data_IF_371119448092
#
_entry.id   IF_371119448092
#
_cell.length_a   1.000
_cell.length_b   1.000
_cell.length_c   1.000
_cell.angle_alpha   90.00
_cell.angle_beta   90.00
_cell.angle_gamma   90.00
#
_symmetry.space_group_name_H-M   'P 1'
#
loop_
_entity.id
_entity.type
_entity.pdbx_description
1 polymer ?
#
# COMPACT_ATOMS: atom_id res chain seq x y z
N UNK A 1 13.06 3.22 11.21
CA UNK A 1 14.60 4.29 10.96
C UNK A 1 14.82 4.38 10.30
N UNK A 2 15.71 5.73 9.20
CA UNK A 2 16.33 5.87 7.91
C UNK A 2 17.66 5.43 8.50
N UNK A 3 18.34 4.77 7.57
CA UNK A 3 19.93 4.36 7.23
C UNK A 3 20.55 5.70 6.81
N UNK A 4 21.79 6.24 6.97
CA UNK A 4 22.40 7.38 6.23
C UNK A 4 22.45 7.02 4.72
N UNK A 5 21.87 6.06 4.04
CA UNK A 5 22.09 5.68 2.78
C UNK A 5 20.68 5.87 2.16
N UNK A 6 19.33 5.74 2.98
CA UNK A 6 18.15 5.97 2.94
C UNK A 6 18.41 7.92 2.67
N UNK A 7 18.63 8.72 3.49
CA UNK A 7 18.54 9.61 4.03
C UNK A 7 19.31 10.36 2.23
N UNK A 8 20.40 10.07 2.35
CA UNK A 8 21.41 10.30 0.98
C UNK A 8 20.31 10.05 -0.43
N UNK A 9 19.72 8.63 -0.37
CA UNK A 9 18.50 8.78 -1.63
C UNK A 9 17.67 9.41 -1.13
N UNK A 10 16.90 10.06 -0.29
CA UNK A 10 15.86 10.58 0.19
C UNK A 10 16.05 12.48 -0.50
N UNK A 11 17.92 12.49 -0.33
CA UNK A 11 18.22 13.80 -0.70
C UNK A 11 18.09 14.04 -2.11
N UNK A 12 19.00 13.22 -2.68
CA UNK A 12 19.17 12.87 -4.17
C UNK A 12 17.67 13.33 -4.97
N UNK A 13 16.17 12.55 -4.54
CA UNK A 13 15.00 12.17 -5.03
C UNK A 13 14.12 13.27 -4.55
N UNK A 14 14.22 14.12 -4.07
CA UNK A 14 13.18 15.62 -3.75
C UNK A 14 12.26 15.54 -4.57
N UNK A 15 11.88 15.14 -5.45
CA UNK A 15 10.76 14.98 -6.50
C UNK A 15 9.35 14.09 -5.88
N UNK A 16 10.10 13.12 -4.91
CA UNK A 16 9.35 11.75 -3.94
C UNK A 16 9.28 12.63 -2.71
N UNK A 17 8.60 12.80 -2.08
CA UNK A 17 7.98 13.78 -0.87
C UNK A 17 7.73 12.53 -0.06
N UNK A 18 7.19 11.37 -0.36
CA UNK A 18 6.83 9.98 0.42
C UNK A 18 7.49 8.82 0.60
N UNK A 19 8.99 9.05 -0.67
CA UNK A 19 10.15 8.17 -0.09
C UNK A 19 10.61 8.00 0.77
N UNK A 20 10.56 9.32 1.88
CA UNK A 20 11.46 8.74 3.45
C UNK A 20 10.35 7.93 4.00
N UNK A 21 8.70 7.86 3.91
CA UNK A 21 8.08 7.18 4.64
C UNK A 21 8.25 5.96 4.22
N UNK A 22 8.11 5.31 2.91
CA UNK A 22 8.32 3.88 2.83
C UNK A 22 9.69 3.31 2.91
N UNK A 23 11.09 4.24 3.57
CA UNK A 23 11.73 3.33 4.19
C UNK A 23 12.12 3.55 5.39
N UNK A 24 11.10 4.61 5.85
CA UNK A 24 11.15 4.03 7.28
C UNK A 24 9.41 3.53 7.72
N UNK A 25 9.71 2.09 8.45
CA UNK A 25 8.19 1.28 8.89
C UNK A 25 7.63 2.57 10.14
N UNK A 26 8.50 2.88 10.69
CA UNK A 26 8.09 3.26 12.01
C UNK A 26 7.21 4.63 11.83
N UNK A 27 8.34 5.47 10.51
CA UNK A 27 7.09 6.67 10.59
C UNK A 27 6.08 6.41 9.34
N UNK A 28 6.02 5.52 8.56
CA UNK A 28 4.91 4.79 7.77
C UNK A 28 3.94 4.82 8.71
N UNK A 29 3.81 3.91 9.86
CA UNK A 29 3.01 3.39 10.64
C UNK A 29 2.27 4.92 11.41
N UNK A 30 2.90 6.05 11.70
CA UNK A 30 2.17 7.40 11.95
C UNK A 30 1.28 7.93 11.19
N UNK A 31 1.63 8.05 10.05
CA UNK A 31 1.24 8.27 8.71
C UNK A 31 0.33 7.33 8.56
N UNK A 32 0.15 6.54 8.36
CA UNK A 32 -1.44 5.75 8.51
C UNK A 32 -2.33 5.98 9.26
N UNK A 33 -1.67 5.80 10.89
CA UNK A 33 -2.97 5.90 11.85
C UNK A 33 -3.46 7.43 11.76
N UNK A 34 -2.51 8.18 11.24
CA UNK A 34 -3.34 10.07 10.95
C UNK A 34 -4.21 9.82 9.96
N UNK A 35 -3.63 8.60 9.00
CA UNK A 35 -5.11 8.40 7.53
C UNK A 35 -6.23 7.40 7.88
N UNK A 36 -6.18 7.11 8.79
CA UNK A 36 -7.39 6.25 9.56
C UNK A 36 -7.17 4.96 9.66
N UNK A 37 -5.85 4.34 8.97
CA UNK A 37 -5.45 3.09 8.68
C UNK A 37 -4.39 2.64 9.88
N UNK A 38 -4.91 2.64 11.17
CA UNK A 38 -3.96 2.21 12.12
C UNK A 38 -4.35 0.87 12.52
N UNK A 39 -3.28 0.12 11.91
CA UNK A 39 -3.00 -1.39 11.84
C UNK A 39 -1.79 -2.09 12.58
N UNK A 40 -1.71 -1.23 13.39
CA UNK A 40 -0.37 -1.84 14.16
C UNK A 40 1.06 -1.90 13.64
N UNK A 41 1.85 -2.68 14.20
CA UNK A 41 3.63 -2.57 13.23
C UNK A 41 3.09 -3.16 11.53
N UNK A 42 3.93 -2.70 10.74
CA UNK A 42 4.06 -2.16 9.24
C UNK A 42 5.80 -2.30 9.20
N UNK A 43 5.59 -3.59 8.26
CA UNK A 43 6.83 -4.16 7.36
C UNK A 43 6.97 -3.93 6.36
N UNK A 44 7.93 -3.44 5.18
CA UNK A 44 7.91 -3.36 3.80
C UNK A 44 8.74 -4.46 3.39
N UNK A 45 7.96 -5.30 2.41
CA UNK A 45 8.58 -6.44 1.99
C UNK A 45 8.91 -6.47 1.08
N UNK A 46 8.26 -5.13 0.25
CA UNK A 46 8.97 -5.29 -1.25
C UNK A 46 8.68 -3.90 -1.58
N UNK A 47 10.46 -3.40 -2.11
CA UNK A 47 9.97 -2.19 -2.91
C UNK A 47 10.18 -2.31 -4.58
N UNK A 48 9.70 -1.00 -5.01
CA UNK A 48 10.09 -0.28 -6.69
C UNK A 48 10.47 0.54 -6.64
N UNK A 49 11.40 0.99 -6.78
CA UNK A 49 11.80 2.49 -6.50
C UNK A 49 12.11 3.02 -8.14
N UNK A 50 11.27 3.63 -8.87
CA UNK A 50 11.62 4.54 -9.66
C UNK A 50 11.78 6.12 -10.05
N UNK A 51 12.98 6.46 -10.22
CA UNK A 51 13.88 8.15 -9.73
C UNK A 51 12.84 8.96 -10.53
N UNK A 52 12.44 9.82 -10.03
CA UNK A 52 11.96 11.19 -9.98
C UNK A 52 10.85 10.52 -10.28
N UNK A 53 9.75 9.23 -10.75
CA UNK A 53 8.22 9.30 -10.59
C UNK A 53 7.50 8.27 -9.51
N UNK A 54 7.92 7.57 -9.19
CA UNK A 54 7.23 6.87 -8.11
C UNK A 54 8.18 5.80 -7.34
N UNK A 55 8.25 5.59 -6.24
CA UNK A 55 7.83 4.10 -5.59
C UNK A 55 7.09 3.39 -5.16
N UNK A 56 7.17 2.32 -5.25
CA UNK A 56 6.20 1.09 -5.11
C UNK A 56 6.35 0.20 -3.97
N UNK A 57 5.78 -0.15 -2.84
CA UNK A 57 5.69 -0.82 -1.38
C UNK A 57 4.72 -1.71 -1.80
N UNK A 58 4.85 -2.82 -1.25
CA UNK A 58 4.09 -3.88 -0.85
C UNK A 58 4.59 -3.97 0.83
N UNK A 59 3.20 -3.91 2.07
CA UNK A 59 3.48 -3.83 2.91
C UNK A 59 2.87 -5.01 3.65
N UNK A 60 3.51 -5.29 4.76
CA UNK A 60 2.76 -6.20 5.72
C UNK A 60 2.45 -5.79 6.89
N UNK A 61 1.12 -5.89 7.31
CA UNK A 61 0.46 -5.28 8.67
C UNK A 61 0.20 -6.83 9.54
N UNK A 62 1.40 -6.56 10.57
CA UNK A 62 1.55 -7.81 11.46
C UNK A 62 0.42 -8.26 12.15
N UNK A 63 -0.11 -7.54 12.94
CA UNK A 63 -1.85 -7.33 13.66
C UNK A 63 -2.56 -8.23 13.07
N UNK A 64 -2.36 -7.88 11.79
CA UNK A 64 -4.16 -7.98 11.18
C UNK A 64 -3.66 -9.34 10.22
N UNK A 65 -2.27 -9.86 10.21
CA UNK A 65 -1.70 -10.55 9.49
C UNK A 65 -2.30 -10.17 7.64
N UNK A 66 -2.47 -8.63 7.15
CA UNK A 66 -2.58 -8.42 5.99
C UNK A 66 -2.25 -7.85 5.04
N UNK A 67 -1.99 -8.15 3.93
CA UNK A 67 -1.19 -7.48 2.86
C UNK A 67 -1.71 -6.58 2.45
N UNK A 68 -0.91 -5.38 2.35
CA UNK A 68 -1.28 -3.61 1.84
C UNK A 68 -0.02 -3.75 0.79
N UNK A 69 -0.44 -2.13 -0.05
CA UNK A 69 0.37 -1.62 -1.00
C UNK A 69 0.51 -0.02 -0.82
N UNK A 70 1.62 0.30 -0.54
CA UNK A 70 1.25 1.92 -0.94
C UNK A 70 2.26 2.42 -1.86
N UNK A 71 2.10 3.78 -2.21
CA UNK A 71 3.12 4.26 -3.48
C UNK A 71 2.64 5.52 -3.24
N UNK A 72 4.11 5.99 -3.11
CA UNK A 72 4.57 7.30 -3.47
C UNK A 72 4.92 7.59 -5.13
N UNK A 73 3.88 8.85 -5.19
CA UNK A 73 4.13 9.64 -6.27
C UNK A 73 4.96 11.01 -7.19
N UNK A 74 5.61 11.15 -7.57
CA UNK A 74 6.25 12.27 -8.19
C UNK A 74 5.34 13.96 -7.69
N UNK A 75 5.64 14.62 -7.53
CA UNK A 75 4.77 15.99 -7.62
C UNK A 75 3.48 16.70 -8.69
N UNK A 76 5.04 15.88 -9.83
CA UNK A 76 4.02 16.34 -11.07
C UNK A 76 3.02 14.81 -11.71
N UNK A 77 3.05 13.86 -10.69
CA UNK A 77 2.14 12.91 -10.57
C UNK A 77 0.59 13.36 -10.09
N UNK A 78 0.39 14.74 -9.90
CA UNK A 78 -0.78 14.71 -9.75
C UNK A 78 -2.31 14.35 -10.08
N UNK A 79 -2.56 14.45 -11.73
CA UNK A 79 -3.54 13.22 -11.93
C UNK A 79 -3.61 12.13 -11.54
N UNK A 80 -2.76 11.26 -11.55
CA UNK A 80 -3.00 10.13 -10.51
C UNK A 80 -3.22 10.13 -9.52
N UNK A 81 -2.92 11.13 -8.58
CA UNK A 81 -3.47 11.02 -7.04
C UNK A 81 -4.91 11.66 -6.79
N UNK A 82 -4.73 12.61 -7.99
CA UNK A 82 -6.53 13.03 -7.96
C UNK A 82 -7.78 11.49 -8.44
N UNK A 83 -7.41 10.84 -9.45
CA UNK A 83 -7.79 9.28 -9.60
C UNK A 83 -8.01 8.56 -8.48
N UNK A 84 -6.47 8.41 -7.52
CA UNK A 84 -7.08 7.55 -6.52
C UNK A 84 -7.86 8.04 -5.33
N UNK A 85 -7.74 9.56 -5.05
CA UNK A 85 -8.61 10.02 -4.27
C UNK A 85 -10.05 9.60 -4.88
N UNK A 86 -10.62 10.09 -5.94
CA UNK A 86 -11.96 9.18 -6.35
C UNK A 86 -12.14 8.14 -5.90
N UNK A 87 -11.01 7.44 -5.74
CA UNK A 87 -11.45 5.77 -5.69
C UNK A 87 -11.38 5.57 -4.56
N UNK A 88 -10.81 6.84 -3.97
CA UNK A 88 -10.66 6.59 -2.22
C UNK A 88 -12.40 6.60 -1.54
N UNK A 89 -12.94 7.78 -1.98
CA UNK A 89 -13.82 7.79 -2.06
C UNK A 89 -15.13 6.89 -2.00
N UNK A 90 -14.90 5.87 -2.76
CA UNK A 90 -15.94 4.81 -3.07
C UNK A 90 -15.42 3.55 -2.60
N UNK A 91 -14.01 3.52 -1.83
CA UNK A 91 -13.72 2.52 -1.58
C UNK A 91 -14.40 2.49 0.09
N UNK A 92 -14.47 1.11 0.95
CA UNK A 92 -15.07 1.01 2.13
C UNK A 92 -13.36 2.09 3.09
N UNK A 93 -14.21 2.79 4.14
CA UNK A 93 -13.46 3.62 5.00
C UNK A 93 -12.05 2.49 5.36
N UNK A 94 -11.14 2.67 5.68
CA UNK A 94 -9.90 1.69 6.29
C UNK A 94 -9.33 0.93 5.30
N UNK A 95 -10.03 1.06 3.78
CA UNK A 95 -9.30 -0.20 3.14
C UNK A 95 -8.39 0.96 1.74
N UNK A 96 -8.24 2.17 1.90
CA UNK A 96 -7.28 2.74 1.04
C UNK A 96 -7.13 4.14 1.27
N UNK A 97 -6.35 4.56 1.35
CA UNK A 97 -6.26 6.22 1.71
C UNK A 97 -5.69 6.63 0.67
N UNK A 98 -5.27 8.36 0.93
CA UNK A 98 -4.50 9.03 -0.12
C UNK A 98 -3.89 10.44 0.63
N UNK A 99 -2.68 10.70 1.08
CA UNK A 99 -2.12 11.54 1.10
C UNK A 99 -1.82 12.59 0.19
N UNK A 100 -2.16 13.36 0.03
CA UNK A 100 -1.34 14.57 -1.06
C UNK A 100 -0.14 15.50 -0.67
N UNK A 101 -0.42 15.41 0.79
CA UNK A 101 1.04 16.44 1.05
C UNK A 101 2.41 15.67 0.99
N UNK A 102 2.53 13.93 1.20
CA UNK A 102 3.52 13.17 0.52
C UNK A 102 2.97 12.64 -0.84
N UNK A 103 2.12 12.82 -1.81
CA UNK A 103 2.01 12.09 -3.05
C UNK A 103 2.00 10.71 -2.51
N UNK A 104 1.71 10.28 -1.11
CA UNK A 104 1.29 8.79 -1.04
C UNK A 104 -0.09 8.49 -1.18
N UNK A 105 -0.23 7.31 -1.85
CA UNK A 105 -1.41 6.45 -1.96
C UNK A 105 -1.03 4.86 -0.92
N UNK A 106 -2.23 4.75 -0.13
CA UNK A 106 -2.16 3.07 0.46
C UNK A 106 -3.66 2.56 0.50
N UNK A 107 -3.55 1.14 -0.21
CA UNK A 107 -4.70 0.15 0.42
C UNK A 107 -3.89 -1.22 0.89
N UNK A 108 -5.19 -1.65 0.75
CA UNK A 108 -5.25 -3.29 1.15
C UNK A 108 -4.90 -3.86 -0.29
N UNK A 109 -4.52 -5.06 -0.18
CA UNK A 109 -4.49 -5.78 -1.48
C UNK A 109 -5.84 -6.40 -1.97
N UNK A 110 -6.77 -6.26 -1.26
CA UNK A 110 -8.12 -6.19 -1.65
C UNK A 110 -8.76 -4.78 -1.94
N UNK A 111 -8.33 -3.84 -1.73
CA UNK A 111 -8.40 -2.29 -2.36
C UNK A 111 -7.67 -1.99 -3.50
N UNK A 112 -6.68 -3.14 -4.13
CA UNK A 112 -5.70 -3.11 -5.17
C UNK A 112 -6.68 -3.33 -6.43
N UNK A 113 -7.18 -2.13 -7.15
CA UNK A 113 -7.49 -2.02 -8.60
C UNK A 113 -7.14 -2.96 -9.16
N UNK A 114 -6.23 -3.06 -9.33
CA UNK A 114 -5.18 -4.22 -10.43
C UNK A 114 -5.58 -5.65 -10.00
N UNK A 115 -6.14 -5.88 -8.99
CA UNK A 115 -6.64 -7.40 -8.33
C UNK A 115 -7.85 -7.76 -8.01
N UNK A 116 -8.82 -7.01 -9.16
CA UNK A 116 -10.26 -7.51 -8.38
C UNK A 116 -10.37 -8.88 -8.35
N UNK A 117 -9.76 -9.95 -8.46
CA UNK A 117 -9.95 -11.25 -8.54
C UNK A 117 -9.82 -11.52 -7.00
N UNK A 118 -8.88 -10.84 -6.29
CA UNK A 118 -8.37 -11.05 -4.59
C UNK A 118 -9.73 -10.77 -4.23
N UNK A 119 -10.23 -9.61 -4.22
CA UNK A 119 -11.52 -8.79 -3.30
C UNK A 119 -13.14 -10.20 -3.58
N UNK A 120 -12.75 -10.72 -4.75
CA UNK A 120 -14.06 -11.45 -5.16
C UNK A 120 -13.53 -12.64 -4.56
N UNK A 121 -12.36 -13.40 -4.40
CA UNK A 121 -12.28 -14.37 -3.71
C UNK A 121 -12.36 -13.97 -2.05
N UNK A 122 -12.09 -13.04 -1.35
CA UNK A 122 -12.36 -12.79 -0.15
C UNK A 122 -13.69 -12.74 0.14
N UNK A 123 -14.56 -12.07 -0.87
CA UNK A 123 -16.32 -12.62 -0.16
C UNK A 123 -16.68 -13.80 -0.67
N UNK A 124 -16.27 -14.41 -1.14
CA UNK A 124 -16.81 -15.76 -1.92
C UNK A 124 -16.03 -16.63 -1.15
N UNK A 125 -15.25 -16.98 -0.38
CA UNK A 125 -14.03 -18.15 0.26
C UNK A 125 -15.28 -18.74 1.45
N UNK A 126 -16.02 -17.65 2.48
CA UNK A 126 -17.33 -18.90 2.71
C UNK A 126 -18.38 -18.94 2.30
N UNK A 127 -18.58 -19.12 1.02
CA UNK A 127 -19.35 -19.54 0.16
C UNK A 127 -19.66 -20.27 -0.82
N UNK A 128 -17.85 -21.15 -0.62
CA UNK A 128 -17.10 -21.84 -2.02
C UNK A 128 -18.03 -23.08 -1.60
N UNK A 129 -18.88 -23.94 -2.11
CA UNK A 129 -19.15 -25.84 -1.55
C UNK A 129 -18.03 -26.43 -1.55
N UNK A 130 -18.23 -27.69 -0.88
CA UNK A 130 -17.43 -28.51 -0.58
C UNK A 130 -15.75 -28.71 0.00
N UNK A 131 -15.68 -27.28 0.40
CA UNK A 131 -14.54 -26.89 1.47
C UNK A 131 -14.72 -26.58 2.08
N UNK A 132 -13.68 -26.98 3.73
CA UNK A 132 -13.94 -27.27 4.88
C UNK A 132 -13.82 -25.52 5.05
N UNK A 133 -14.92 -25.27 6.40
CA UNK A 133 -15.30 -23.87 6.90
C UNK A 133 -14.52 -23.53 8.76
N UNK A 134 -13.62 -22.99 8.81
CA UNK A 134 -13.27 -21.31 8.15
C UNK A 134 -12.70 -21.75 7.48
N UNK A 135 -12.79 -20.81 6.42
CA UNK A 135 -11.92 -20.73 5.08
C UNK A 135 -10.84 -19.67 5.51
N UNK A 136 -9.45 -19.70 5.45
CA UNK A 136 -8.59 -18.68 5.85
C UNK A 136 -7.75 -18.10 4.18
N UNK A 137 -7.55 -17.33 3.63
CA UNK A 137 -7.43 -16.78 2.97
C UNK A 137 -5.84 -16.14 2.77
N UNK A 138 -4.71 -17.42 2.65
CA UNK A 138 -3.33 -17.53 2.63
C UNK A 138 -2.82 -16.60 2.15
N UNK A 139 -2.02 -15.20 2.13
CA UNK A 139 -1.35 -14.85 0.98
C UNK A 139 0.09 -15.46 0.74
N UNK A 140 0.25 -15.74 -0.47
CA UNK A 140 1.58 -16.62 -0.66
C UNK A 140 2.66 -15.41 -1.27
N UNK A 141 2.26 -14.42 -2.14
CA UNK A 141 3.39 -13.47 -2.56
C UNK A 141 2.29 -12.44 -3.19
N UNK A 142 2.92 -10.85 -2.71
CA UNK A 142 2.54 -9.36 -3.48
C UNK A 142 3.17 -8.81 -3.81
N UNK A 143 3.46 -8.51 -5.09
CA UNK A 143 4.05 -7.30 -5.92
C UNK A 143 3.19 -6.28 -6.10
N UNK A 144 2.74 -5.81 -5.56
CA UNK A 144 1.46 -4.27 -6.03
C UNK A 144 2.10 -3.65 -7.39
N UNK A 145 1.40 -3.12 -8.12
CA UNK A 145 1.39 -3.05 -9.43
C UNK A 145 1.87 -3.96 -10.40
N UNK A 146 1.92 -4.76 -10.35
CA UNK A 146 2.94 -6.11 -10.91
C UNK A 146 1.28 -6.96 -11.64
N UNK A 147 1.08 -7.27 -12.69
CA UNK A 147 0.62 -7.94 -13.46
C UNK A 147 0.80 -9.86 -13.23
N UNK A 148 0.26 -9.93 -12.42
CA UNK A 148 0.23 -11.63 -12.08
C UNK A 148 1.92 -12.19 -11.32
N UNK A 149 1.89 -12.36 -10.13
CA UNK A 149 2.07 -13.35 -9.50
C UNK A 149 0.93 -14.27 -9.16
#
# INVERSE_FOLDING_TARGET
MLTPDDLELTRRDIALPGLPLLLDPCGLREVLAGLGLDRGPVEVIYLRYKPGTSVVAGLWFSAERELAFATAYAGTARPKLAKNRRYAGRARPAMFAVDEVAGLVVGSASADRWLPGVRRIGRRAGALPGLPRPMALTPLRYKPARRWV
#
